data_IF_174084346350
#
_entry.id   IF_174084346350
#
_cell.length_a   1.000
_cell.length_b   1.000
_cell.length_c   1.000
_cell.angle_alpha   90.00
_cell.angle_beta   90.00
_cell.angle_gamma   90.00
#
_symmetry.space_group_name_H-M   'P 1'
#
loop_
_entity.id
_entity.type
_entity.pdbx_description
1 polymer ?
#
# COMPACT_ATOMS: atom_id res chain seq x y z
N UNK A 1 55.04 -15.05 17.23
CA UNK A 1 53.16 -14.27 17.34
C UNK A 1 52.99 -15.40 18.19
N UNK A 2 52.49 -14.77 19.44
CA UNK A 2 51.86 -15.76 21.01
C UNK A 2 50.65 -16.29 20.43
N UNK A 3 50.51 -17.68 20.44
CA UNK A 3 49.42 -18.90 20.53
C UNK A 3 48.11 -18.08 20.65
N UNK A 4 48.45 -17.12 21.80
CA UNK A 4 46.91 -16.49 22.38
C UNK A 4 46.52 -15.41 21.16
N UNK A 5 47.58 -14.72 21.04
CA UNK A 5 47.11 -13.75 19.69
C UNK A 5 46.60 -14.89 18.27
N UNK A 6 46.83 -15.26 18.25
CA UNK A 6 46.21 -16.47 16.69
C UNK A 6 44.69 -16.43 17.10
N UNK A 7 44.17 -17.18 18.04
CA UNK A 7 42.73 -17.36 18.64
C UNK A 7 42.21 -16.24 18.73
N UNK A 8 42.38 -14.84 19.33
CA UNK A 8 41.60 -13.92 19.36
C UNK A 8 41.79 -13.42 17.77
N UNK A 9 42.69 -13.40 16.90
CA UNK A 9 42.14 -12.90 15.28
C UNK A 9 41.35 -13.77 14.85
N UNK A 10 41.48 -15.04 15.06
CA UNK A 10 40.67 -16.06 14.59
C UNK A 10 39.11 -15.92 14.88
N UNK A 11 38.83 -15.44 16.13
CA UNK A 11 37.55 -14.97 16.98
C UNK A 11 37.03 -14.04 16.17
N UNK A 12 37.48 -13.15 15.70
CA UNK A 12 37.25 -11.72 15.31
C UNK A 12 36.81 -11.47 14.05
N UNK A 13 38.14 -12.53 13.03
CA UNK A 13 36.85 -13.16 11.54
C UNK A 13 35.79 -13.85 11.25
N UNK A 14 35.91 -14.51 12.51
CA UNK A 14 34.27 -15.72 12.29
C UNK A 14 33.57 -14.41 12.70
N UNK A 15 33.44 -13.33 13.54
CA UNK A 15 32.26 -12.97 14.05
C UNK A 15 31.78 -11.46 12.94
N UNK A 16 32.88 -11.11 12.63
CA UNK A 16 33.06 -10.24 10.87
C UNK A 16 31.93 -10.80 10.20
N UNK A 17 32.86 -12.26 9.63
CA UNK A 17 32.03 -12.84 8.65
C UNK A 17 30.11 -13.23 9.23
N UNK A 18 29.88 -13.69 10.14
CA UNK A 18 28.67 -14.14 10.56
C UNK A 18 27.96 -12.74 10.98
N UNK A 19 28.56 -11.74 10.86
CA UNK A 19 27.92 -10.16 10.81
C UNK A 19 27.40 -9.80 9.31
N UNK A 20 28.78 -9.95 8.93
CA UNK A 20 27.71 -9.82 7.44
C UNK A 20 27.16 -10.72 6.84
N UNK A 21 26.69 -11.66 7.13
CA UNK A 21 26.05 -13.27 6.34
C UNK A 21 24.63 -12.75 7.02
N UNK A 22 24.86 -12.20 8.43
CA UNK A 22 23.83 -12.01 9.49
C UNK A 22 22.95 -10.83 8.80
N UNK A 23 23.37 -9.66 8.95
CA UNK A 23 23.43 -8.40 8.13
C UNK A 23 22.61 -8.75 6.57
N UNK A 24 23.10 -9.35 5.47
CA UNK A 24 23.04 -9.51 4.48
C UNK A 24 21.41 -10.53 4.67
N UNK A 25 21.25 -11.38 5.56
CA UNK A 25 20.12 -11.71 5.77
C UNK A 25 19.10 -11.43 6.33
N UNK A 26 19.07 -9.98 7.27
CA UNK A 26 18.33 -8.77 8.07
C UNK A 26 17.84 -8.04 6.82
N UNK A 27 18.63 -7.58 5.76
CA UNK A 27 18.49 -6.89 4.61
C UNK A 27 16.96 -7.35 3.90
N UNK A 28 17.17 -8.81 3.91
CA UNK A 28 16.46 -9.24 2.43
C UNK A 28 14.82 -9.22 3.20
N UNK A 29 14.75 -9.09 3.91
CA UNK A 29 13.22 -8.97 4.81
C UNK A 29 12.13 -7.36 4.71
N UNK A 30 13.15 -6.60 4.17
CA UNK A 30 12.35 -4.93 4.31
C UNK A 30 12.08 -4.86 2.78
N UNK A 31 12.28 -5.93 1.89
CA UNK A 31 11.51 -5.84 0.22
C UNK A 31 10.24 -5.23 0.22
N UNK A 32 9.89 -4.15 0.52
CA UNK A 32 8.59 -4.23 0.46
C UNK A 32 7.83 -4.27 -1.09
N UNK A 33 6.87 -5.33 -0.95
CA UNK A 33 6.25 -5.45 -2.16
C UNK A 33 5.63 -4.54 -2.57
N UNK A 34 6.10 -3.96 -3.70
CA UNK A 34 5.84 -2.64 -4.63
C UNK A 34 4.20 -3.36 -4.77
N UNK A 35 3.63 -3.00 -3.77
CA UNK A 35 1.93 -2.70 -4.45
C UNK A 35 1.63 -1.84 -5.11
N UNK A 36 1.26 -2.22 -6.48
CA UNK A 36 0.80 -1.29 -7.73
C UNK A 36 -0.52 -0.61 -7.01
N UNK A 37 -0.36 0.87 -6.71
CA UNK A 37 -1.64 1.20 -6.13
C UNK A 37 -2.10 2.44 -7.34
N UNK A 38 -3.24 2.73 -7.77
CA UNK A 38 -4.10 3.90 -8.29
C UNK A 38 -4.28 5.25 -7.80
N UNK A 39 -3.80 6.37 -8.23
CA UNK A 39 -3.69 7.40 -6.91
C UNK A 39 -5.09 8.05 -7.97
N UNK A 40 -6.01 8.73 -7.05
CA UNK A 40 -6.62 9.62 -8.04
C UNK A 40 -6.56 11.16 -7.27
N UNK A 41 -6.16 12.14 -8.15
CA UNK A 41 -6.41 13.13 -7.22
C UNK A 41 -7.76 14.41 -7.70
N UNK A 42 -8.22 14.63 -6.25
CA UNK A 42 -9.54 15.15 -6.44
C UNK A 42 -9.18 16.97 -6.51
N UNK A 43 -10.00 17.99 -7.10
CA UNK A 43 -9.98 19.14 -7.20
C UNK A 43 -10.05 19.94 -6.19
N UNK A 44 -10.20 19.26 -4.83
CA UNK A 44 -9.52 19.94 -3.41
C UNK A 44 -8.10 19.67 -3.09
N UNK A 45 -7.09 18.83 -4.53
CA UNK A 45 -5.38 18.23 -3.76
C UNK A 45 -5.71 17.12 -3.12
N UNK A 46 -6.81 16.60 -2.25
CA UNK A 46 -6.62 15.24 -2.06
C UNK A 46 -6.26 14.36 -2.68
N UNK A 47 -5.91 13.54 -2.12
CA UNK A 47 -5.22 11.96 -3.08
C UNK A 47 -5.98 10.89 -2.38
N UNK A 48 -6.96 10.10 -2.99
CA UNK A 48 -7.08 8.90 -3.06
C UNK A 48 -6.49 8.05 -3.60
N UNK A 49 -5.68 6.94 -2.87
CA UNK A 49 -4.80 5.70 -3.06
C UNK A 49 -5.78 4.70 -2.92
N UNK A 50 -5.86 3.53 -4.06
CA UNK A 50 -6.31 2.60 -4.29
C UNK A 50 -5.90 1.15 -5.21
N UNK A 51 -5.63 0.09 -4.07
CA UNK A 51 -4.94 -0.58 -4.46
C UNK A 51 -6.35 -2.07 -4.64
N UNK A 52 -6.72 -2.71 -5.39
CA UNK A 52 -7.87 -3.28 -5.87
C UNK A 52 -6.78 -4.90 -5.56
N UNK A 53 -7.60 -6.00 -5.06
CA UNK A 53 -7.34 -7.59 -4.89
C UNK A 53 -7.52 -7.75 -5.96
N UNK A 54 -6.74 -9.21 -6.36
CA UNK A 54 -6.76 -9.70 -7.73
C UNK A 54 -8.08 -10.34 -8.19
N UNK A 55 -9.32 -10.41 -7.36
CA UNK A 55 -10.46 -10.82 -8.11
C UNK A 55 -11.26 -9.68 -8.19
N UNK A 56 -11.22 -8.27 -7.83
CA UNK A 56 -11.22 -6.90 -8.29
C UNK A 56 -12.59 -6.86 -7.25
N UNK A 57 -13.35 -7.75 -6.09
CA UNK A 57 -13.67 -7.89 -5.22
C UNK A 57 -13.99 -7.08 -4.09
N UNK A 58 -12.44 -6.70 -3.97
CA UNK A 58 -12.28 -5.71 -2.71
C UNK A 58 -11.23 -4.67 -3.32
N UNK A 59 -11.70 -3.31 -3.18
CA UNK A 59 -10.80 -2.32 -3.09
C UNK A 59 -10.70 -1.75 -1.73
N UNK A 60 -8.97 -1.55 -1.01
CA UNK A 60 -8.26 -1.11 -0.33
C UNK A 60 -7.97 0.63 -0.60
N UNK A 61 -8.69 1.07 -0.40
CA UNK A 61 -8.69 2.62 -0.48
C UNK A 61 -8.38 3.55 0.65
N UNK A 62 -7.32 4.01 0.73
CA UNK A 62 -6.58 5.17 1.51
C UNK A 62 -6.68 6.63 1.36
N UNK A 63 -7.35 7.14 2.40
CA UNK A 63 -7.63 8.81 2.29
C UNK A 63 -7.49 9.77 3.12
N UNK A 64 -6.49 10.45 3.72
CA UNK A 64 -6.18 11.45 4.59
C UNK A 64 -5.70 10.53 5.67
N UNK A 65 -5.05 9.38 5.76
CA UNK A 65 -4.14 8.36 6.05
C UNK A 65 -5.44 7.63 7.05
N UNK A 66 -6.39 7.07 6.31
CA UNK A 66 -7.36 6.85 7.40
C UNK A 66 -7.26 5.25 5.43
N UNK A 67 -7.80 4.21 5.97
CA UNK A 67 -7.80 2.73 5.12
C UNK A 67 -8.76 2.53 5.63
N UNK A 68 -9.90 1.93 4.09
CA UNK A 68 -11.00 1.44 3.97
C UNK A 68 -11.26 0.20 3.39
N UNK A 69 -11.29 -0.87 3.74
CA UNK A 69 -12.00 -2.19 2.70
C UNK A 69 -12.91 -1.93 2.43
N UNK A 70 -13.19 -1.76 0.91
CA UNK A 70 -14.50 -1.58 0.36
C UNK A 70 -15.13 -2.90 -0.26
N UNK A 71 -16.17 -3.42 -0.20
CA UNK A 71 -15.87 -5.48 -0.90
C UNK A 71 -16.73 -4.13 -2.31
N UNK A 72 -16.90 -4.99 -3.51
CA UNK A 72 -17.92 -4.86 -4.27
C UNK A 72 -19.05 -5.00 -4.31
N UNK A 73 -19.87 -4.02 -5.08
CA UNK A 73 -21.55 -3.65 -4.55
C UNK A 73 -22.08 -3.49 -5.66
N UNK A 74 -23.43 -3.88 -5.96
CA UNK A 74 -23.55 -3.64 -7.49
C UNK A 74 -24.54 -2.21 -7.67
N UNK A 75 -23.91 -2.03 -8.68
CA UNK A 75 -23.93 -1.03 -9.44
C UNK A 75 -24.85 -0.87 -10.66
N UNK A 76 -24.87 0.34 -11.61
CA UNK A 76 -26.07 0.28 -12.51
C UNK A 76 -24.70 0.86 -13.67
N UNK A 77 -23.90 1.33 -13.58
CA UNK A 77 -22.42 2.27 -14.09
C UNK A 77 -20.95 2.07 -13.00
N UNK A 78 -19.97 1.41 -13.80
CA UNK A 78 -18.86 1.73 -13.26
C UNK A 78 -19.17 0.78 -11.63
N UNK A 79 -17.38 0.80 -10.96
CA UNK A 79 -17.58 -0.32 -10.06
C UNK A 79 -17.53 0.99 -9.07
N UNK A 80 -18.56 -0.05 -8.32
CA UNK A 80 -19.00 0.94 -6.85
C UNK A 80 -18.69 -0.26 -5.79
N UNK A 81 -18.03 0.08 -4.45
CA UNK A 81 -16.68 -0.62 -3.71
C UNK A 81 -17.74 0.27 -2.09
N UNK A 82 -18.37 -0.76 -0.96
CA UNK A 82 -18.71 0.24 0.11
C UNK A 82 -18.40 -1.09 1.40
N UNK A 83 -18.35 -0.42 2.45
CA UNK A 83 -18.34 -1.25 3.67
C UNK A 83 -20.07 -1.44 4.08
N UNK A 84 -20.15 -2.44 4.87
CA UNK A 84 -21.24 -3.21 5.50
C UNK A 84 -22.80 -2.46 5.46
N UNK A 85 -22.53 -1.22 5.98
CA UNK A 85 -23.40 -0.27 6.14
C UNK A 85 -23.47 0.82 5.23
N UNK A 86 -22.87 1.09 4.39
CA UNK A 86 -22.87 1.91 3.01
C UNK A 86 -22.60 2.98 3.96
N UNK A 87 -21.86 3.51 4.87
CA UNK A 87 -21.30 4.51 5.49
C UNK A 87 -20.47 5.44 4.84
N UNK A 88 -19.55 4.58 3.88
CA UNK A 88 -18.62 5.01 3.14
C UNK A 88 -18.86 3.99 1.77
N UNK A 89 -18.68 4.91 0.66
CA UNK A 89 -19.08 4.37 -0.53
C UNK A 89 -17.80 4.87 -2.12
N UNK A 90 -17.26 4.43 -2.21
CA UNK A 90 -16.46 4.16 -3.23
C UNK A 90 -16.77 4.04 -4.50
N UNK A 91 -16.64 5.06 -5.77
CA UNK A 91 -17.15 5.04 -6.72
C UNK A 91 -15.88 5.07 -8.00
N UNK A 92 -15.99 3.60 -8.96
CA UNK A 92 -14.74 5.01 -9.72
C UNK A 92 -15.57 4.53 -10.89
N UNK A 93 -15.37 4.96 -12.52
CA UNK A 93 -15.67 4.92 -13.67
C UNK A 93 -15.07 5.91 -14.62
N UNK A 94 -14.13 5.02 -15.35
CA UNK A 94 -13.38 5.52 -16.68
C UNK A 94 -12.04 6.54 -16.12
N UNK A 95 -11.51 5.98 -15.04
CA UNK A 95 -10.74 7.25 -14.77
C UNK A 95 -11.27 8.27 -13.75
N UNK A 96 -12.42 8.65 -13.55
CA UNK A 96 -13.57 8.97 -12.34
C UNK A 96 -13.49 8.61 -11.61
N UNK A 97 -13.31 9.23 -10.40
CA UNK A 97 -13.55 8.59 -9.01
C UNK A 97 -14.38 9.38 -7.82
N UNK A 98 -14.97 8.97 -6.91
CA UNK A 98 -16.00 9.90 -6.18
C UNK A 98 -15.96 8.72 -4.50
N UNK A 99 -15.81 9.72 -3.21
CA UNK A 99 -15.88 9.07 -2.26
C UNK A 99 -17.41 9.85 -1.22
N UNK A 100 -17.90 9.04 -0.98
CA UNK A 100 -19.02 9.48 -0.44
C UNK A 100 -18.98 8.87 1.21
N UNK A 101 -19.71 9.80 1.81
CA UNK A 101 -19.30 9.30 3.98
C UNK A 101 -21.14 9.56 4.23
N UNK A 102 -21.86 8.97 4.22
CA UNK A 102 -23.35 8.72 4.74
C UNK A 102 -24.22 9.34 3.64
N UNK A 103 -23.95 8.75 2.35
CA UNK A 103 -24.61 9.15 0.85
C UNK A 103 -24.21 10.64 0.65
N UNK A 104 -23.08 11.82 1.31
CA UNK A 104 -22.29 12.67 0.79
C UNK A 104 -21.41 12.81 0.44
N UNK A 105 -21.70 13.18 -1.05
CA UNK A 105 -20.06 13.33 -1.84
C UNK A 105 -19.63 14.03 -1.06
N UNK A 106 -18.28 13.87 -0.17
CA UNK A 106 -17.25 14.49 -0.01
C UNK A 106 -16.36 14.66 -0.30
N UNK A 107 -15.53 13.90 -1.67
CA UNK A 107 -14.55 13.78 -2.83
C UNK A 107 -15.13 13.21 -4.08
N UNK A 108 -15.55 14.45 -4.62
CA UNK A 108 -16.07 14.41 -6.19
C UNK A 108 -14.91 14.97 -7.07
N UNK A 109 -15.73 14.31 -8.49
CA UNK A 109 -14.51 14.79 -9.65
C UNK A 109 -12.95 14.37 -9.48
N UNK A 110 -12.74 13.50 -9.08
CA UNK A 110 -10.90 13.18 -8.16
C UNK A 110 -10.91 11.74 -9.84
N UNK A 111 -9.64 12.65 -10.35
CA UNK A 111 -9.13 12.29 -11.45
C UNK A 111 -7.89 11.12 -11.49
N UNK A 112 -8.36 9.89 -12.24
CA UNK A 112 -6.59 9.14 -11.86
C UNK A 112 -5.42 9.92 -12.79
N UNK A 113 -4.51 9.87 -11.76
CA UNK A 113 -2.86 10.24 -12.21
C UNK A 113 -2.49 9.00 -12.62
N UNK A 114 -1.91 9.10 -14.07
CA UNK A 114 -1.39 8.44 -14.68
C UNK A 114 0.03 8.34 -14.75
N UNK A 115 0.97 7.57 -14.12
CA UNK A 115 2.24 7.24 -13.66
C UNK A 115 2.51 7.54 -15.27
N UNK A 116 3.52 8.27 -15.40
CA UNK A 116 4.45 8.35 -16.70
C UNK A 116 5.62 7.67 -16.85
#
# INVERSE_FOLDING_TARGET
MDKKKIIFISLSILILIGGLHFYSLYKKGEEGSEESYFIFVCPSGAEIRVNYEEEGDLAVVQLEGKVYRLKLAVSASGARYANEDESVVFWEHQGEAMVLFNDDPVYDGCKLQRLE
#
